data_IF_380657095752
#
_entry.id   IF_380657095752
#
_cell.length_a   1.000
_cell.length_b   1.000
_cell.length_c   1.000
_cell.angle_alpha   90.00
_cell.angle_beta   90.00
_cell.angle_gamma   90.00
#
_symmetry.space_group_name_H-M   'P 1'
#
loop_
_entity.id
_entity.type
_entity.pdbx_description
1 polymer ?
#
# COMPACT_ATOMS: atom_id res chain seq x y z
N UNK A 1 33.93 5.16 53.44
CA UNK A 1 32.32 4.60 53.16
C UNK A 1 32.02 5.85 52.31
N UNK A 2 31.61 5.74 50.71
CA UNK A 2 31.56 6.85 50.27
C UNK A 2 30.04 7.03 49.91
N UNK A 3 29.24 8.25 50.53
CA UNK A 3 27.82 8.33 50.17
C UNK A 3 27.65 8.96 48.91
N UNK A 4 27.27 8.03 47.73
CA UNK A 4 26.46 8.23 46.54
C UNK A 4 25.23 9.32 47.09
N UNK A 5 25.39 10.72 46.83
CA UNK A 5 24.17 11.58 47.04
C UNK A 5 23.50 10.79 45.53
N UNK A 6 21.94 11.15 46.23
CA UNK A 6 20.59 10.48 44.88
C UNK A 6 21.22 11.76 44.04
N UNK A 7 21.41 12.17 42.64
CA UNK A 7 21.19 13.37 41.86
C UNK A 7 19.94 13.45 41.57
N UNK A 8 19.55 14.63 42.43
CA UNK A 8 18.09 15.01 42.13
C UNK A 8 18.48 15.95 40.52
N UNK A 9 17.55 15.15 39.62
CA UNK A 9 17.39 15.60 38.06
C UNK A 9 16.51 17.08 38.82
N UNK A 10 17.01 17.89 37.75
CA UNK A 10 16.29 18.97 37.66
C UNK A 10 15.03 18.80 36.92
N UNK A 11 13.81 20.12 37.41
CA UNK A 11 12.59 20.40 36.60
C UNK A 11 12.81 20.15 35.24
N UNK A 12 13.54 20.62 34.81
CA UNK A 12 13.98 20.75 32.92
C UNK A 12 14.22 19.43 32.58
N UNK A 13 14.61 18.61 32.98
CA UNK A 13 14.95 16.94 33.21
C UNK A 13 13.92 16.36 33.37
N UNK A 14 12.99 16.62 34.48
CA UNK A 14 11.95 16.00 34.42
C UNK A 14 10.93 16.42 33.63
N UNK A 15 11.04 17.80 33.25
CA UNK A 15 10.05 18.20 32.14
C UNK A 15 10.58 17.59 29.98
N UNK A 16 11.96 17.04 30.37
CA UNK A 16 12.41 16.67 29.24
C UNK A 16 12.32 14.81 28.79
N UNK A 17 12.08 14.20 30.25
CA UNK A 17 11.60 12.93 30.85
C UNK A 17 9.80 12.64 30.68
N UNK A 18 8.90 13.92 30.96
CA UNK A 18 7.88 14.01 30.66
C UNK A 18 7.74 14.89 29.18
N UNK A 19 8.25 14.62 27.97
CA UNK A 19 7.96 14.63 26.54
C UNK A 19 6.89 13.14 26.60
N UNK A 20 5.66 13.29 26.58
CA UNK A 20 4.65 12.65 26.46
C UNK A 20 4.98 11.51 25.66
N UNK A 21 5.61 10.13 25.61
CA UNK A 21 5.85 9.33 25.22
C UNK A 21 5.26 8.74 24.27
N UNK A 22 3.64 8.70 25.01
CA UNK A 22 2.32 8.51 23.82
C UNK A 22 1.89 9.64 23.08
N UNK A 23 2.18 10.84 23.01
CA UNK A 23 1.94 11.68 22.15
C UNK A 23 3.12 11.67 21.04
N UNK A 24 4.22 11.45 21.27
CA UNK A 24 5.51 10.97 20.12
C UNK A 24 5.02 9.72 19.48
N UNK A 25 4.58 8.82 20.18
CA UNK A 25 3.63 7.34 19.64
C UNK A 25 3.17 7.74 18.58
N UNK A 26 2.00 8.44 18.98
CA UNK A 26 0.71 8.87 18.43
C UNK A 26 0.95 9.62 16.89
N UNK A 27 1.92 10.74 17.53
CA UNK A 27 2.87 11.83 16.30
C UNK A 27 3.59 10.54 15.45
N UNK A 28 4.33 9.72 15.49
CA UNK A 28 4.81 8.79 14.70
C UNK A 28 5.03 8.11 14.01
N UNK A 29 3.27 7.46 14.55
CA UNK A 29 2.16 6.66 13.92
C UNK A 29 1.64 7.47 13.23
N UNK A 30 0.99 8.69 13.41
CA UNK A 30 0.29 9.50 12.19
C UNK A 30 1.23 9.90 11.02
N UNK A 31 2.43 10.18 11.24
CA UNK A 31 3.40 10.35 10.27
C UNK A 31 3.85 8.80 9.48
N UNK A 32 4.02 7.94 9.88
CA UNK A 32 4.01 6.72 9.42
C UNK A 32 2.94 6.31 8.58
N UNK A 33 2.00 6.82 9.13
CA UNK A 33 0.22 6.30 8.44
C UNK A 33 0.14 7.41 7.29
N UNK A 34 0.67 8.75 7.17
CA UNK A 34 0.50 9.74 6.09
C UNK A 34 1.74 9.32 5.09
N UNK A 35 2.54 8.27 5.70
CA UNK A 35 3.73 8.43 4.42
C UNK A 35 3.69 7.00 3.85
N UNK A 36 2.23 6.09 4.25
CA UNK A 36 1.67 4.94 3.33
C UNK A 36 0.82 5.39 3.19
N UNK A 37 0.28 6.50 2.98
CA UNK A 37 -0.89 7.20 1.80
C UNK A 37 -0.15 7.81 0.74
N UNK A 38 1.00 8.74 0.87
CA UNK A 38 1.69 9.39 -0.18
C UNK A 38 2.22 8.10 -0.49
N UNK A 39 3.04 7.26 -0.17
CA UNK A 39 3.39 6.02 -0.93
C UNK A 39 2.60 5.09 -1.60
N UNK A 40 1.11 5.04 -1.30
CA UNK A 40 -0.09 4.27 -2.21
C UNK A 40 -0.41 4.92 -3.16
N UNK A 41 -0.32 6.33 -3.09
CA UNK A 41 -0.61 7.31 -4.07
C UNK A 41 0.11 7.23 -5.07
N UNK A 42 1.68 7.40 -4.89
CA UNK A 42 2.64 7.47 -5.71
C UNK A 42 2.43 6.56 -6.85
N UNK A 43 3.00 5.06 -5.61
CA UNK A 43 2.83 3.59 -6.79
C UNK A 43 1.32 3.48 -7.77
N UNK A 44 0.21 4.18 -7.17
CA UNK A 44 -0.89 4.09 -8.32
C UNK A 44 -0.83 4.34 -9.28
N UNK A 45 -0.33 6.31 -8.86
CA UNK A 45 -0.09 7.42 -10.41
C UNK A 45 1.23 6.33 -11.17
N UNK A 46 2.46 6.15 -10.76
CA UNK A 46 3.25 5.16 -11.64
C UNK A 46 2.79 4.08 -12.33
N UNK A 47 1.86 3.08 -11.44
CA UNK A 47 2.02 1.52 -11.83
C UNK A 47 0.45 1.90 -12.49
N UNK A 48 -0.38 3.05 -12.31
CA UNK A 48 -1.73 2.29 -13.39
C UNK A 48 -1.89 3.73 -14.57
N UNK A 49 -0.68 4.56 -14.29
CA UNK A 49 -0.84 6.19 -15.69
C UNK A 49 -1.44 5.88 -16.79
N UNK A 50 -1.01 4.70 -17.41
CA UNK A 50 -1.44 4.32 -19.16
C UNK A 50 -2.77 2.81 -18.81
N UNK A 51 -3.60 2.83 -17.61
CA UNK A 51 -4.27 1.78 -17.28
C UNK A 51 -5.42 2.20 -18.53
N UNK A 52 -6.11 1.55 -18.91
CA UNK A 52 -7.03 1.82 -19.59
C UNK A 52 -8.62 1.61 -19.17
N UNK A 53 -9.17 2.69 -19.31
CA UNK A 53 -10.29 3.14 -18.34
C UNK A 53 -11.89 2.35 -19.95
N UNK A 54 -12.16 1.61 -19.92
CA UNK A 54 -13.36 0.78 -20.60
C UNK A 54 -14.61 0.46 -19.56
N UNK A 55 -15.70 0.43 -20.27
CA UNK A 55 -17.30 -0.61 -19.35
C UNK A 55 -16.49 -1.21 -18.81
N UNK A 56 -15.97 -2.25 -19.89
CA UNK A 56 -15.82 -3.78 -19.19
C UNK A 56 -15.23 -3.97 -17.54
N UNK A 57 -14.25 -2.58 -17.64
CA UNK A 57 -13.33 -3.25 -16.35
C UNK A 57 -13.75 -2.10 -15.38
N UNK A 58 -14.76 -1.24 -15.40
CA UNK A 58 -15.57 -0.18 -14.43
C UNK A 58 -16.81 -0.55 -14.21
N UNK A 59 -17.38 -2.10 -15.17
CA UNK A 59 -18.15 -2.62 -14.29
C UNK A 59 -18.01 -4.18 -14.14
N UNK A 60 -16.81 -4.70 -13.80
CA UNK A 60 -16.43 -5.43 -12.77
C UNK A 60 -17.08 -5.48 -11.60
N UNK A 61 -17.46 -6.03 -10.84
CA UNK A 61 -18.25 -6.77 -9.61
C UNK A 61 -17.85 -7.90 -8.76
N UNK A 62 -17.30 -8.56 -9.62
CA UNK A 62 -16.73 -9.88 -8.42
C UNK A 62 -15.44 -10.34 -9.57
N UNK A 63 -14.39 -11.02 -8.82
CA UNK A 63 -13.25 -12.03 -8.76
C UNK A 63 -13.08 -12.58 -10.19
N UNK A 64 -14.63 -13.43 -10.41
CA UNK A 64 -14.40 -14.44 -11.37
C UNK A 64 -14.92 -13.35 -13.11
N UNK A 65 -15.35 -12.59 -12.92
CA UNK A 65 -15.68 -11.52 -14.07
C UNK A 65 -14.20 -10.85 -14.51
N UNK A 66 -13.73 -10.59 -13.35
CA UNK A 66 -12.13 -9.20 -13.57
C UNK A 66 -11.12 -10.85 -13.99
N UNK A 67 -10.89 -12.14 -13.47
CA UNK A 67 -10.24 -13.34 -13.75
C UNK A 67 -10.44 -14.17 -15.54
N UNK A 68 -11.69 -13.88 -15.69
CA UNK A 68 -11.83 -13.99 -17.28
C UNK A 68 -11.63 -12.86 -18.27
N UNK A 69 -11.79 -11.52 -17.55
CA UNK A 69 -11.24 -10.59 -18.54
C UNK A 69 -10.39 -10.24 -18.53
N UNK A 70 -9.10 -10.46 -17.10
CA UNK A 70 -7.86 -10.61 -17.48
C UNK A 70 -7.18 -11.86 -18.58
N UNK A 71 -7.89 -13.17 -18.65
CA UNK A 71 -7.39 -14.27 -19.34
C UNK A 71 -7.35 -13.75 -20.83
N UNK A 72 -8.64 -12.65 -20.83
CA UNK A 72 -8.92 -12.47 -22.30
C UNK A 72 -8.14 -11.51 -22.54
N UNK A 73 -7.80 -10.30 -21.92
CA UNK A 73 -6.65 -9.30 -21.91
C UNK A 73 -5.12 -9.52 -22.29
N UNK A 74 -4.84 -10.85 -21.73
CA UNK A 74 -3.56 -11.22 -21.58
C UNK A 74 -3.30 -12.32 -22.84
N UNK A 75 -4.23 -12.48 -23.30
CA UNK A 75 -4.57 -13.25 -24.83
C UNK A 75 -4.12 -12.15 -26.09
N UNK A 76 -4.63 -10.82 -25.65
CA UNK A 76 -4.75 -9.97 -26.57
C UNK A 76 -3.29 -9.52 -26.71
N UNK A 77 -2.66 -9.60 -25.67
CA UNK A 77 -1.41 -8.90 -25.46
C UNK A 77 -1.48 -7.52 -24.97
N UNK A 78 -2.93 -7.16 -24.13
CA UNK A 78 -2.82 -5.58 -24.28
C UNK A 78 -2.56 -5.09 -22.63
N UNK A 79 -1.42 -5.28 -22.34
CA UNK A 79 -0.72 -4.60 -21.16
C UNK A 79 -1.57 -3.35 -20.46
N UNK A 80 -2.45 -2.66 -21.36
CA UNK A 80 -3.06 -1.89 -20.77
C UNK A 80 -4.25 -1.89 -20.06
N UNK A 81 -5.21 -2.85 -21.01
CA UNK A 81 -5.83 -3.32 -20.08
C UNK A 81 -5.93 -4.27 -18.75
N UNK A 82 -4.74 -5.03 -18.79
CA UNK A 82 -4.53 -5.65 -17.74
C UNK A 82 -3.92 -4.68 -16.47
N UNK A 83 -3.75 -3.43 -16.72
CA UNK A 83 -3.30 -2.46 -15.77
C UNK A 83 -4.69 -1.68 -15.56
N UNK A 84 -5.67 -1.74 -16.02
CA UNK A 84 -7.29 -1.29 -15.49
C UNK A 84 -7.74 -2.71 -14.84
N UNK A 85 -7.54 -3.95 -14.99
CA UNK A 85 -8.49 -4.94 -14.61
C UNK A 85 -7.27 -4.92 -13.04
N UNK A 86 -6.14 -4.68 -12.85
CA UNK A 86 -5.37 -4.77 -11.70
C UNK A 86 -5.75 -3.81 -10.50
N UNK A 87 -5.92 -2.08 -11.26
CA UNK A 87 -6.53 -1.55 -10.65
C UNK A 87 -8.01 -1.76 -9.60
N UNK A 88 -8.85 -1.76 -10.34
CA UNK A 88 -9.88 -2.71 -9.53
C UNK A 88 -10.25 -4.15 -8.82
N UNK A 89 -8.92 -4.64 -8.96
CA UNK A 89 -8.83 -5.82 -8.63
C UNK A 89 -8.04 -5.37 -7.04
N UNK A 90 -6.68 -4.77 -6.88
CA UNK A 90 -6.43 -4.29 -5.43
C UNK A 90 -7.54 -3.24 -4.69
N UNK A 91 -8.51 -2.54 -5.65
CA UNK A 91 -9.57 -1.51 -5.23
C UNK A 91 -10.29 -2.92 -4.41
N UNK A 92 -10.69 -3.67 -4.53
CA UNK A 92 -12.06 -4.57 -4.07
C UNK A 92 -11.15 -5.99 -3.44
N UNK A 93 -9.80 -5.60 -3.52
CA UNK A 93 -8.97 -6.91 -3.01
C UNK A 93 -9.23 -8.29 -3.38
N UNK A 94 -8.77 -8.39 -4.70
CA UNK A 94 -9.13 -9.66 -5.43
C UNK A 94 -7.83 -10.60 -5.73
N UNK A 95 -7.22 -10.88 -4.51
CA UNK A 95 -5.52 -11.56 -4.47
C UNK A 95 -5.63 -12.35 -5.53
N UNK A 96 -6.35 -13.14 -6.29
CA UNK A 96 -5.91 -14.06 -7.41
C UNK A 96 -6.11 -13.52 -8.35
N UNK A 97 -6.37 -12.31 -8.90
CA UNK A 97 -6.77 -11.89 -10.05
C UNK A 97 -4.95 -10.63 -9.69
N UNK A 98 -4.93 -10.00 -8.82
CA UNK A 98 -3.45 -9.74 -8.49
C UNK A 98 -2.66 -10.55 -8.72
N UNK A 99 -2.40 -11.89 -8.22
CA UNK A 99 -1.25 -12.42 -8.53
C UNK A 99 -0.96 -13.41 -10.03
N UNK A 100 -2.51 -13.49 -10.87
CA UNK A 100 -2.40 -13.45 -12.24
C UNK A 100 -1.30 -12.19 -13.23
N UNK A 101 -1.86 -10.88 -12.67
CA UNK A 101 -1.31 -9.87 -13.23
C UNK A 101 0.24 -9.63 -13.10
N UNK A 102 0.61 -10.28 -11.66
CA UNK A 102 2.21 -9.63 -11.77
C UNK A 102 2.64 -10.77 -12.26
N UNK A 103 2.28 -12.04 -12.42
CA UNK A 103 3.11 -13.14 -13.13
C UNK A 103 3.12 -12.87 -14.88
N UNK A 104 1.80 -12.34 -15.23
CA UNK A 104 1.86 -11.72 -16.63
C UNK A 104 2.90 -10.39 -16.68
N UNK A 105 3.21 -10.32 -16.04
CA UNK A 105 4.22 -8.65 -16.05
C UNK A 105 5.50 -9.19 -16.01
N UNK A 106 5.82 -10.32 -15.40
CA UNK A 106 6.77 -10.80 -15.57
C UNK A 106 8.18 -10.06 -14.80
N UNK A 107 8.96 -9.53 -15.77
CA UNK A 107 10.50 -8.89 -15.49
C UNK A 107 9.68 -7.26 -16.01
N UNK A 108 8.50 -6.92 -16.26
CA UNK A 108 8.77 -5.40 -16.58
C UNK A 108 8.33 -4.74 -15.31
N UNK A 109 9.24 -3.35 -15.55
CA UNK A 109 9.47 -2.60 -14.31
C UNK A 109 7.95 -2.10 -13.22
N UNK A 110 6.60 -2.76 -14.08
CA UNK A 110 5.90 -2.57 -13.44
C UNK A 110 5.88 -3.68 -12.12
N UNK A 111 6.10 -5.26 -12.55
CA UNK A 111 5.63 -6.11 -11.96
C UNK A 111 6.91 -6.34 -10.20
N UNK A 112 7.64 -5.03 -10.44
CA UNK A 112 8.29 -4.74 -9.29
C UNK A 112 7.89 -4.03 -7.89
N UNK A 113 6.46 -3.09 -8.88
CA UNK A 113 5.91 -2.33 -8.12
C UNK A 113 4.45 -2.47 -7.76
N UNK A 114 3.85 -4.27 -8.02
CA UNK A 114 2.29 -4.33 -7.94
C UNK A 114 2.83 -5.25 -6.77
N UNK A 115 3.35 -5.94 -6.34
CA UNK A 115 3.49 -6.45 -5.01
C UNK A 115 3.97 -5.90 -3.96
N UNK A 116 4.26 -4.53 -3.91
CA UNK A 116 4.41 -3.52 -2.66
C UNK A 116 3.29 -2.95 -2.39
N UNK A 117 3.05 -2.22 -3.71
CA UNK A 117 1.37 -1.69 -3.60
C UNK A 117 0.39 -2.45 -3.04
N UNK A 118 0.54 -4.05 -3.54
CA UNK A 118 -0.76 -4.98 -3.18
C UNK A 118 -0.29 -5.18 -1.71
N UNK A 119 1.16 -5.37 -1.00
CA UNK A 119 0.98 -5.41 0.41
C UNK A 119 0.46 -3.92 1.43
N UNK A 120 0.72 -2.98 0.83
CA UNK A 120 0.57 -1.35 1.28
C UNK A 120 -1.05 -1.39 1.08
N UNK A 121 -1.96 -1.73 0.53
CA UNK A 121 -3.23 -1.69 0.59
C UNK A 121 -4.15 -3.23 0.99
N UNK A 122 -3.50 -4.62 0.97
CA UNK A 122 -4.24 -6.00 1.55
C UNK A 122 -4.10 -5.70 2.83
N UNK A 123 -2.91 -4.70 3.43
CA UNK A 123 -3.16 -4.65 5.40
C UNK A 123 -3.82 -3.76 6.01
N UNK A 124 -4.26 -3.17 5.07
CA UNK A 124 -5.71 -2.56 6.10
C UNK A 124 -6.35 -3.30 5.88
N UNK A 125 -6.43 -4.01 7.41
CA UNK A 125 -7.56 -4.44 7.88
C UNK A 125 -8.00 -3.63 8.36
N UNK A 126 -9.39 -3.09 8.67
CA UNK A 126 -10.65 -2.29 9.64
C UNK A 126 -9.65 -1.74 10.34
N UNK A 127 -9.59 -0.32 10.80
CA UNK A 127 -9.33 0.42 12.02
C UNK A 127 -10.77 0.85 12.48
#
# INVERSE_FOLDING_TARGET
>A
MVTISPRRLTLVERAATNIDHAAIEAQRRYQAARATVERVAALRHTVFRNAVRNRDIEDLKNEANAARLLIRASQSADGFAILGILRVAIDNRWGDVVRAGIHYFGEHPVAGRLPELWSLTADRSEV
#
